data_IF_557857807318
#
_entry.id   IF_557857807318
#
_cell.length_a   1.000
_cell.length_b   1.000
_cell.length_c   1.000
_cell.angle_alpha   90.00
_cell.angle_beta   90.00
_cell.angle_gamma   90.00
#
_symmetry.space_group_name_H-M   'P 1'
#
loop_
_entity.id
_entity.type
_entity.pdbx_description
1 polymer ?
#
# COMPACT_ATOMS: atom_id res chain seq x y z
N UNK A 1 -5.39 7.73 11.65
CA UNK A 1 -5.98 7.22 12.38
C UNK A 1 -5.65 7.32 13.68
N UNK A 2 -4.70 7.30 13.95
CA UNK A 2 -4.52 6.78 15.67
C UNK A 2 -4.34 8.69 16.44
N UNK A 3 -3.49 9.12 15.78
CA UNK A 3 -3.84 10.60 15.96
C UNK A 3 -5.01 11.57 16.36
N UNK A 4 -5.69 11.52 15.28
CA UNK A 4 -7.00 11.89 15.18
C UNK A 4 -8.16 11.33 15.89
N UNK A 5 -8.17 10.30 15.96
CA UNK A 5 -9.57 9.17 16.43
C UNK A 5 -8.91 8.76 17.65
N UNK A 6 -7.98 8.88 18.04
CA UNK A 6 -7.52 7.93 19.81
C UNK A 6 -7.61 6.71 19.68
N UNK A 7 -8.36 5.96 20.55
CA UNK A 7 -8.14 4.63 20.80
C UNK A 7 -9.07 4.01 19.68
N UNK A 8 -10.17 4.55 19.37
CA UNK A 8 -11.03 4.46 17.89
C UNK A 8 -9.62 3.85 16.76
N UNK A 9 -9.13 5.28 16.90
CA UNK A 9 -7.95 5.45 15.32
C UNK A 9 -6.73 4.47 15.75
N UNK A 10 -6.23 3.76 16.83
CA UNK A 10 -5.75 2.55 16.80
C UNK A 10 -6.17 1.16 16.61
N UNK A 11 -7.46 1.11 16.75
CA UNK A 11 -8.12 -0.52 16.39
C UNK A 11 -8.50 -0.61 14.92
N UNK A 12 -8.59 0.71 14.50
CA UNK A 12 -8.31 0.63 12.96
C UNK A 12 -7.24 0.40 12.35
N UNK A 13 -6.65 1.32 12.65
CA UNK A 13 -5.30 1.40 12.06
C UNK A 13 -4.62 0.07 12.10
N UNK A 14 -4.87 -0.97 13.20
CA UNK A 14 -4.24 -2.06 13.44
C UNK A 14 -5.37 -3.23 12.68
N UNK A 15 -5.99 -2.93 12.43
CA UNK A 15 -6.78 -3.59 11.46
C UNK A 15 -6.56 -3.85 10.06
N UNK A 16 -6.48 -2.34 9.38
CA UNK A 16 -5.91 -1.71 8.52
C UNK A 16 -4.00 -2.80 8.10
N UNK A 17 -3.80 -3.03 9.26
CA UNK A 17 -2.19 -3.20 9.18
C UNK A 17 -2.39 -4.64 8.32
N UNK A 18 -3.36 -5.31 9.19
CA UNK A 18 -3.72 -7.10 9.55
C UNK A 18 -3.79 -7.18 8.07
N UNK A 19 -4.58 -6.72 7.47
CA UNK A 19 -5.50 -6.64 6.07
C UNK A 19 -4.23 -6.86 5.04
N UNK A 20 -4.05 -5.31 5.36
CA UNK A 20 -2.67 -5.20 4.12
C UNK A 20 -1.64 -5.87 4.22
N UNK A 21 -1.07 -6.71 5.75
CA UNK A 21 -0.34 -8.54 5.55
C UNK A 21 -0.75 -9.19 4.55
N UNK A 22 -1.88 -9.47 4.89
CA UNK A 22 -2.92 -11.29 3.91
C UNK A 22 -2.80 -10.26 2.53
N UNK A 23 -2.83 -9.33 1.66
CA UNK A 23 -2.84 -8.78 0.76
C UNK A 23 -1.80 -8.94 0.21
N UNK A 24 -0.67 -8.73 0.95
CA UNK A 24 0.51 -8.51 0.22
C UNK A 24 1.06 -9.71 0.51
N UNK A 25 1.06 -10.65 1.26
CA UNK A 25 1.38 -12.45 1.41
C UNK A 25 0.82 -12.85 -0.20
N UNK A 26 -0.68 -12.30 -0.14
CA UNK A 26 -1.43 -13.32 -1.36
C UNK A 26 -0.65 -12.53 -3.07
N UNK A 27 -0.70 -11.27 -2.82
CA UNK A 27 -0.25 -10.32 -3.93
C UNK A 27 1.27 -10.62 -4.41
N UNK A 28 2.20 -11.31 -3.40
CA UNK A 28 3.34 -11.47 -3.93
C UNK A 28 3.26 -13.56 -4.54
N UNK A 29 2.82 -14.26 -3.52
CA UNK A 29 2.06 -15.67 -4.34
C UNK A 29 2.29 -15.55 -5.74
N UNK A 30 1.12 -14.36 -6.10
CA UNK A 30 0.07 -14.10 -7.50
C UNK A 30 0.93 -13.97 -8.24
N UNK A 31 2.14 -12.70 -8.03
CA UNK A 31 3.20 -11.88 -8.63
C UNK A 31 4.10 -13.05 -9.16
N UNK A 32 4.41 -14.28 -8.57
CA UNK A 32 5.15 -15.41 -8.74
C UNK A 32 4.10 -16.86 -9.29
N UNK A 33 3.13 -16.27 -9.77
CA UNK A 33 2.46 -17.38 -10.55
C UNK A 33 2.51 -17.30 -12.24
N UNK A 34 2.61 -18.04 -13.03
CA UNK A 34 2.56 -18.24 -14.37
C UNK A 34 1.35 -18.25 -14.78
N UNK A 35 1.18 -17.24 -15.73
CA UNK A 35 -0.03 -17.05 -16.52
C UNK A 35 -0.81 -18.41 -17.66
N UNK A 36 0.19 -19.09 -17.61
CA UNK A 36 -0.30 -20.26 -18.34
C UNK A 36 -0.91 -21.47 -17.03
N UNK A 37 -0.84 -21.33 -15.50
CA UNK A 37 -1.43 -21.79 -14.65
C UNK A 37 -3.01 -22.23 -14.68
N UNK A 38 -2.93 -22.85 -14.14
CA UNK A 38 -4.68 -23.68 -13.64
C UNK A 38 -4.97 -22.80 -12.40
N UNK A 39 -3.59 -22.64 -11.67
CA UNK A 39 -3.93 -21.76 -10.88
C UNK A 39 -3.73 -20.33 -10.70
N UNK A 40 -3.54 -19.53 -11.81
CA UNK A 40 -4.04 -17.97 -11.90
C UNK A 40 -4.95 -17.31 -11.31
N UNK A 41 -6.36 -17.60 -12.38
CA UNK A 41 -7.11 -17.36 -11.85
C UNK A 41 -7.65 -17.39 -10.12
N UNK A 42 -7.76 -18.26 -9.90
CA UNK A 42 -8.11 -18.98 -8.01
C UNK A 42 -7.50 -17.95 -7.80
N UNK A 43 -6.10 -17.75 -8.12
CA UNK A 43 -5.12 -17.00 -6.57
C UNK A 43 -5.65 -15.62 -7.21
N UNK A 44 -6.19 -14.96 -8.30
CA UNK A 44 -6.06 -13.53 -8.64
C UNK A 44 -7.52 -13.30 -7.88
N UNK A 45 -8.37 -14.21 -7.48
CA UNK A 45 -9.95 -14.12 -7.50
C UNK A 45 -9.86 -14.03 -5.76
N UNK A 46 -9.23 -14.98 -5.39
CA UNK A 46 -8.76 -14.75 -3.69
C UNK A 46 -8.01 -13.93 -3.46
N UNK A 47 -7.00 -13.02 -4.32
CA UNK A 47 -6.70 -11.47 -3.47
C UNK A 47 -7.50 -10.46 -3.91
N UNK A 48 -8.03 -11.02 -5.32
CA UNK A 48 -9.32 -9.75 -5.29
C UNK A 48 -9.97 -9.42 -4.17
N UNK A 49 -10.77 -10.76 -3.65
CA UNK A 49 -11.69 -10.54 -2.57
C UNK A 49 -11.65 -9.69 -1.18
N UNK A 50 -10.04 -10.43 -0.91
CA UNK A 50 -9.85 -9.68 0.02
C UNK A 50 -9.57 -8.12 -0.02
N UNK A 51 -8.63 -7.62 -0.82
CA UNK A 51 -8.44 -6.79 -1.27
C UNK A 51 -9.87 -5.79 -1.53
N UNK A 52 -10.65 -6.09 -2.40
CA UNK A 52 -12.18 -5.21 -2.47
C UNK A 52 -12.76 -5.62 -1.67
N UNK A 53 -12.78 -6.12 -0.25
CA UNK A 53 -13.19 -6.01 0.98
C UNK A 53 -12.47 -4.79 1.90
N UNK A 54 -11.21 -4.88 2.12
CA UNK A 54 -10.26 -3.90 2.22
C UNK A 54 -10.65 -2.15 2.00
N UNK A 55 -10.84 -2.56 0.32
CA UNK A 55 -11.26 -1.25 0.44
C UNK A 55 -12.45 -0.65 0.28
N UNK A 56 -14.01 -1.19 0.47
CA UNK A 56 -14.90 -1.41 0.73
C UNK A 56 -15.30 -0.63 2.52
N UNK A 57 -14.35 -1.01 3.30
CA UNK A 57 -14.29 -0.69 4.42
C UNK A 57 -13.78 0.60 4.55
N UNK A 58 -12.49 0.28 4.29
CA UNK A 58 -11.63 2.15 4.11
C UNK A 58 -12.60 2.78 3.80
N UNK A 59 -13.08 2.78 2.83
CA UNK A 59 -14.19 4.30 1.82
C UNK A 59 -15.09 4.33 2.80
N UNK A 60 -15.83 3.56 3.19
CA UNK A 60 -17.04 3.61 3.80
C UNK A 60 -16.98 3.68 5.52
N UNK A 61 -15.94 3.38 6.22
CA UNK A 61 -15.87 4.08 7.76
C UNK A 61 -14.64 4.61 8.36
N UNK A 62 -13.52 4.35 7.61
CA UNK A 62 -12.08 5.33 7.92
C UNK A 62 -11.92 6.32 7.91
N UNK A 63 -11.90 6.35 5.75
CA UNK A 63 -11.94 7.76 5.20
C UNK A 63 -12.83 8.56 5.89
N UNK A 64 -14.40 8.17 5.96
CA UNK A 64 -15.32 9.56 6.09
C UNK A 64 -14.69 9.82 8.07
N UNK A 65 -14.45 8.98 8.74
CA UNK A 65 -13.83 9.12 9.38
C UNK A 65 -12.91 10.38 10.33
N UNK A 66 -11.88 9.84 9.28
CA UNK A 66 -10.79 10.68 9.60
C UNK A 66 -10.97 11.99 8.93
N UNK A 67 -11.77 12.29 7.99
CA UNK A 67 -11.99 13.25 7.18
C UNK A 67 -12.91 14.63 8.00
N UNK A 68 -14.00 13.86 8.68
CA UNK A 68 -14.57 14.84 10.00
C UNK A 68 -13.20 14.92 11.02
N UNK A 69 -12.24 14.47 11.19
CA UNK A 69 -11.79 14.74 12.30
C UNK A 69 -10.50 15.58 11.76
N UNK A 70 -10.59 15.70 10.58
CA UNK A 70 -9.50 16.60 10.19
C UNK A 70 -10.40 18.07 9.30
N UNK A 71 -11.41 18.05 9.33
CA UNK A 71 -12.08 19.03 8.92
C UNK A 71 -12.16 19.93 10.33
N UNK A 72 -11.97 19.79 11.49
CA UNK A 72 -11.55 20.08 12.85
C UNK A 72 -10.58 21.31 12.57
N UNK A 73 -9.38 20.64 12.01
CA UNK A 73 -8.29 21.70 12.34
C UNK A 73 -7.57 22.29 10.50
N UNK A 74 -7.85 23.59 10.51
CA UNK A 74 -7.77 24.09 9.02
C UNK A 74 -6.15 23.82 8.40
N UNK A 75 -5.82 23.18 7.43
CA UNK A 75 -4.70 23.22 6.44
C UNK A 75 -4.19 21.57 6.99
N UNK A 76 -4.86 21.03 8.03
CA UNK A 76 -4.28 19.82 8.33
C UNK A 76 -4.29 18.75 7.21
N UNK A 77 -5.71 18.78 6.28
CA UNK A 77 -5.96 17.92 5.54
C UNK A 77 -4.55 17.99 4.13
N UNK A 78 -4.56 19.12 3.78
CA UNK A 78 -3.40 19.60 2.96
C UNK A 78 -2.30 19.51 3.51
N UNK A 79 -1.86 19.41 4.68
CA UNK A 79 -0.62 18.93 5.07
C UNK A 79 0.28 17.26 5.25
N UNK A 80 -1.57 16.83 5.19
CA UNK A 80 -1.16 15.16 5.32
C UNK A 80 -1.11 14.68 3.84
N UNK A 81 -1.83 15.14 2.39
CA UNK A 81 -1.57 14.83 1.59
C UNK A 81 -0.43 15.13 0.67
N UNK A 82 0.46 16.14 1.11
CA UNK A 82 1.65 16.89 1.04
C UNK A 82 2.96 15.94 1.38
N UNK A 83 2.45 15.36 2.62
CA UNK A 83 3.05 14.34 3.01
C UNK A 83 3.14 12.88 2.22
N UNK A 84 2.33 12.39 2.28
CA UNK A 84 1.47 11.33 1.40
C UNK A 84 2.02 11.16 0.21
N UNK A 85 1.77 12.49 -0.23
CA UNK A 85 2.62 12.58 -1.93
C UNK A 85 4.35 12.02 -1.99
N UNK A 86 4.44 13.19 -0.89
CA UNK A 86 6.24 12.50 -0.85
C UNK A 86 6.86 11.23 -0.51
N UNK A 87 5.73 10.78 0.45
CA UNK A 87 5.77 8.87 0.83
C UNK A 87 5.82 8.34 -0.21
N UNK A 88 4.77 8.26 -1.18
CA UNK A 88 4.90 7.56 -2.86
C UNK A 88 6.08 7.25 -3.49
N UNK A 89 7.10 8.90 -3.63
CA UNK A 89 8.15 8.64 -4.32
C UNK A 89 9.22 7.66 -3.38
N UNK A 90 8.69 6.78 -2.32
CA UNK A 90 9.42 5.98 -1.67
C UNK A 90 9.38 4.59 -1.20
N UNK A 91 7.76 4.24 -1.96
CA UNK A 91 7.32 2.80 -2.21
C UNK A 91 8.05 2.26 -2.77
N UNK A 92 8.20 0.86 -2.36
CA UNK A 92 8.65 0.09 -3.16
C UNK A 92 7.57 -0.68 -4.30
N UNK A 93 7.79 -0.94 -5.71
CA UNK A 93 7.44 -1.29 -7.00
C UNK A 93 6.24 -2.70 -6.85
N UNK A 94 6.71 -3.68 -5.94
CA UNK A 94 6.31 -4.71 -5.81
C UNK A 94 5.78 -4.97 -3.85
N UNK A 95 5.27 -6.42 -4.25
CA UNK A 95 4.96 -6.43 -2.97
C UNK A 95 6.07 -7.25 -1.68
N UNK A 96 6.64 -6.85 -0.37
CA UNK A 96 7.48 -6.94 0.23
C UNK A 96 6.68 -7.09 1.64
N UNK A 97 5.95 -8.33 1.88
CA UNK A 97 5.40 -8.48 3.49
C UNK A 97 6.48 -8.61 4.42
N UNK A 98 7.41 -8.80 3.74
CA UNK A 98 8.66 -9.11 4.85
C UNK A 98 9.28 -7.92 5.63
N UNK A 99 8.88 -6.99 5.04
CA UNK A 99 9.02 -5.62 5.68
C UNK A 99 8.39 -5.06 6.53
N UNK A 100 7.31 -6.28 6.74
CA UNK A 100 6.04 -5.62 7.87
C UNK A 100 5.12 -4.50 7.55
N UNK A 101 4.58 -3.95 8.84
CA UNK A 101 2.96 -3.14 9.00
C UNK A 101 3.38 -2.12 9.25
N UNK A 102 4.16 -2.13 10.27
CA UNK A 102 4.56 -1.02 11.29
C UNK A 102 5.04 0.02 10.49
N UNK A 103 4.25 1.38 10.77
CA UNK A 103 4.31 2.54 10.41
C UNK A 103 5.81 3.21 10.69
N UNK A 104 6.66 2.59 11.57
CA UNK A 104 7.81 3.08 12.24
C UNK A 104 9.01 1.88 11.95
N UNK A 105 8.86 1.10 10.91
CA UNK A 105 9.74 0.58 9.69
C UNK A 105 10.46 1.88 9.00
N UNK A 106 10.16 3.01 9.82
CA UNK A 106 11.16 4.26 9.53
C UNK A 106 12.56 4.17 9.75
N UNK A 107 12.71 3.06 10.06
CA UNK A 107 14.55 2.99 10.33
C UNK A 107 15.27 2.26 9.10
N UNK A 108 16.26 2.48 8.92
CA UNK A 108 17.32 2.04 7.64
C UNK A 108 16.45 1.09 6.71
N UNK A 109 15.73 0.18 7.15
CA UNK A 109 15.54 -0.68 6.38
C UNK A 109 14.38 -0.45 5.37
N UNK A 110 13.39 0.09 5.84
CA UNK A 110 12.34 0.87 4.75
C UNK A 110 12.65 1.50 3.82
N UNK A 111 13.88 2.68 3.75
CA UNK A 111 14.14 2.91 3.13
C UNK A 111 15.59 2.71 2.30
N UNK A 112 15.43 1.47 2.06
CA UNK A 112 16.53 0.65 1.51
C UNK A 112 15.70 -0.80 1.02
N UNK A 113 14.24 -0.96 0.91
CA UNK A 113 13.58 -1.13 0.06
C UNK A 113 13.58 -1.06 -0.86
N UNK A 114 12.73 0.42 -1.19
CA UNK A 114 12.04 1.11 -2.48
C UNK A 114 13.25 1.24 -3.01
N UNK A 115 14.92 1.57 -3.16
CA UNK A 115 15.61 1.68 -4.12
C UNK A 115 16.06 0.09 -4.89
N UNK A 116 15.60 -0.41 -4.07
CA UNK A 116 16.35 -1.91 -4.75
C UNK A 116 15.15 -2.18 -6.01
N UNK A 117 14.04 -2.27 -5.88
CA UNK A 117 12.95 -2.86 -6.84
C UNK A 117 12.76 -1.80 -8.00
N UNK A 118 12.84 -0.31 -7.79
CA UNK A 118 13.35 0.54 -8.55
C UNK A 118 14.52 0.82 -9.54
N UNK A 119 15.24 -0.31 -9.13
CA UNK A 119 16.65 -0.37 -9.56
C UNK A 119 16.35 -1.52 -10.94
N UNK A 120 15.87 -3.07 -10.07
CA UNK A 120 15.52 -4.12 -10.72
C UNK A 120 14.43 -3.20 -11.98
N UNK A 121 13.56 -2.90 -11.87
CA UNK A 121 12.62 -2.29 -12.86
C UNK A 121 13.48 -1.62 -14.10
N UNK A 122 13.97 -0.58 -13.66
CA UNK A 122 14.92 -0.25 -15.08
C UNK A 122 15.57 -0.97 -15.60
N UNK A 123 15.96 -2.14 -15.12
CA UNK A 123 16.47 -3.06 -15.70
C UNK A 123 15.60 -4.24 -16.43
N UNK A 124 14.62 -4.35 -16.12
CA UNK A 124 13.24 -4.85 -16.39
C UNK A 124 12.30 -4.21 -18.09
N UNK A 125 12.42 -4.68 -18.96
CA UNK A 125 11.90 -4.57 -20.46
C UNK A 125 9.93 -4.77 -19.99
N UNK A 126 9.55 -3.99 -19.81
CA UNK A 126 7.84 -3.16 -20.27
C UNK A 126 8.01 -3.73 -21.53
N UNK A 127 7.02 -4.18 -22.86
CA UNK A 127 7.02 -4.70 -24.06
C UNK A 127 7.11 -2.90 -24.78
N UNK A 128 6.91 -1.97 -24.64
CA UNK A 128 7.10 -0.57 -24.99
C UNK A 128 8.39 0.18 -24.44
N UNK A 129 9.70 -0.27 -23.77
CA UNK A 129 10.63 0.36 -23.94
C UNK A 129 10.25 1.66 -22.77
N UNK A 130 9.75 1.71 -22.06
CA UNK A 130 9.67 3.14 -21.49
C UNK A 130 9.83 2.47 -20.18
N UNK A 131 10.89 3.45 -19.57
CA UNK A 131 12.15 3.42 -18.26
C UNK A 131 11.03 4.53 -17.79
N UNK A 132 9.95 4.04 -16.72
CA UNK A 132 8.88 5.09 -15.46
C UNK A 132 9.90 5.13 -14.22
N UNK A 133 10.24 6.40 -14.16
CA UNK A 133 11.22 6.93 -12.81
C UNK A 133 10.19 6.86 -11.38
N UNK A 134 8.98 6.74 -11.93
CA UNK A 134 7.87 7.12 -10.86
C UNK A 134 6.49 5.89 -10.67
N UNK A 135 6.50 5.52 -10.12
CA UNK A 135 4.87 4.42 -10.35
C UNK A 135 3.72 5.21 -9.76
N UNK A 136 3.81 6.45 -9.54
CA UNK A 136 2.50 7.33 -9.25
C UNK A 136 1.80 8.09 -10.81
N UNK A 137 2.99 8.14 -11.19
CA UNK A 137 2.75 8.40 -13.24
C UNK A 137 2.77 7.20 -13.81
N UNK A 138 1.24 6.75 -14.05
CA UNK A 138 0.78 5.52 -15.25
C UNK A 138 0.13 6.83 -15.58
#
# INVERSE_FOLDING_TARGET
>A
MEKYLGAAGKQHADADRAQHHEVKELLKDFQNTDAGSSTYIPKLEKLWSVLKKHIEEEEREDLPMLEEALGKREGESEGLAKRFERTKMFVPSRAHPSAGENPYFEGPMGLLAAPIDHIADIFRKFPDNTVSPNPSTK
#
